data_IF_590750353270
#
_entry.id   IF_590750353270
#
_cell.length_a   1.000
_cell.length_b   1.000
_cell.length_c   1.000
_cell.angle_alpha   90.00
_cell.angle_beta   90.00
_cell.angle_gamma   90.00
#
_symmetry.space_group_name_H-M   'P 1'
#
loop_
_entity.id
_entity.type
_entity.pdbx_description
1 polymer ?
#
# COMPACT_ATOMS: atom_id res chain seq x y z
N UNK A 1 4.22 -33.16 16.11
CA UNK A 1 4.30 -32.10 16.04
C UNK A 1 3.35 -31.30 15.06
N UNK A 2 2.29 -30.32 15.98
CA UNK A 2 1.34 -29.13 15.30
C UNK A 2 2.41 -28.52 14.18
N UNK A 3 1.55 -28.61 12.49
CA UNK A 3 2.17 -27.54 11.80
C UNK A 3 2.05 -26.14 12.13
N UNK A 4 2.99 -25.61 12.39
CA UNK A 4 2.13 -23.89 12.55
C UNK A 4 2.07 -23.47 10.92
N UNK A 5 1.16 -22.45 11.01
CA UNK A 5 0.78 -21.44 10.03
C UNK A 5 1.67 -20.22 9.78
N UNK A 6 2.19 -19.91 8.58
CA UNK A 6 2.76 -18.63 8.36
C UNK A 6 1.96 -18.12 7.62
N UNK A 7 1.83 -16.75 7.56
CA UNK A 7 1.00 -15.73 6.43
C UNK A 7 2.26 -14.92 5.86
N UNK A 8 2.98 -14.71 4.69
CA UNK A 8 3.02 -13.66 4.37
C UNK A 8 2.47 -13.03 3.25
N UNK A 9 2.58 -11.63 3.54
CA UNK A 9 2.40 -10.88 2.10
C UNK A 9 3.53 -9.78 1.75
N UNK A 10 3.34 -8.95 0.60
CA UNK A 10 4.42 -8.04 0.00
C UNK A 10 3.16 -6.86 -0.03
N UNK A 11 3.73 -5.42 -0.11
CA UNK A 11 3.20 -4.52 -0.78
C UNK A 11 2.66 -4.81 -2.19
N UNK A 12 1.52 -4.67 -2.43
CA UNK A 12 0.74 -4.73 -3.61
C UNK A 12 1.61 -3.39 -4.93
N UNK A 13 1.61 -3.64 -6.07
CA UNK A 13 2.62 -3.34 -7.12
C UNK A 13 1.87 -2.03 -7.60
N UNK A 14 1.95 -0.98 -7.96
CA UNK A 14 1.19 -0.26 -9.06
C UNK A 14 1.39 -0.29 -10.41
N UNK A 15 0.79 -1.41 -11.16
CA UNK A 15 0.77 -0.90 -12.89
C UNK A 15 0.57 -0.39 -13.66
N UNK A 16 1.45 0.88 -13.57
CA UNK A 16 1.72 2.13 -14.12
C UNK A 16 2.52 2.10 -15.12
N UNK A 17 3.30 1.73 -14.65
CA UNK A 17 4.80 1.75 -15.83
C UNK A 17 5.00 -0.15 -15.83
N UNK A 18 6.50 -0.31 -16.28
CA UNK A 18 7.40 -1.61 -16.21
C UNK A 18 7.58 -2.01 -14.48
N UNK A 19 7.79 -2.62 -14.32
CA UNK A 19 8.31 -4.01 -13.46
C UNK A 19 9.98 -3.28 -12.99
N UNK A 20 10.53 -2.87 -12.48
CA UNK A 20 11.86 -2.83 -12.11
C UNK A 20 12.58 -3.31 -10.90
N UNK A 21 13.46 -3.42 -10.68
CA UNK A 21 14.52 -4.28 -9.71
C UNK A 21 13.93 -4.24 -8.46
N UNK A 22 13.18 -3.10 -7.58
CA UNK A 22 12.82 -2.60 -6.45
C UNK A 22 11.56 -3.38 -6.24
N UNK A 23 10.81 -3.77 -7.22
CA UNK A 23 9.50 -4.60 -7.22
C UNK A 23 9.84 -6.38 -6.90
N UNK A 24 11.02 -6.23 -7.97
CA UNK A 24 11.49 -8.34 -8.02
C UNK A 24 12.23 -8.25 -6.72
N UNK A 25 13.12 -7.43 -5.66
CA UNK A 25 14.13 -7.52 -4.65
C UNK A 25 12.82 -8.03 -3.14
N UNK A 26 11.84 -7.12 -3.60
CA UNK A 26 10.92 -7.57 -2.49
C UNK A 26 9.82 -8.28 -2.31
N UNK A 27 10.07 -9.17 -4.14
CA UNK A 27 8.88 -10.26 -3.87
C UNK A 27 9.99 -11.91 -3.95
N UNK A 28 11.26 -11.43 -4.34
CA UNK A 28 12.67 -12.19 -4.54
C UNK A 28 12.55 -12.79 -2.85
N UNK A 29 12.23 -11.68 -1.76
CA UNK A 29 12.83 -12.25 -0.32
C UNK A 29 11.41 -12.34 0.19
N UNK A 30 10.42 -12.42 0.06
CA UNK A 30 9.21 -12.79 0.16
C UNK A 30 9.01 -14.33 -0.43
N UNK A 31 9.35 -14.72 -1.26
CA UNK A 31 9.36 -15.73 -1.84
C UNK A 31 10.79 -16.90 -0.82
N UNK A 32 11.75 -16.39 -0.36
CA UNK A 32 12.92 -17.00 0.19
C UNK A 32 12.27 -16.89 1.43
N UNK A 33 12.06 -16.32 2.06
CA UNK A 33 10.99 -16.89 3.27
C UNK A 33 10.31 -17.37 3.61
N UNK A 34 9.07 -17.82 2.42
CA UNK A 34 8.19 -18.71 2.12
C UNK A 34 8.53 -19.98 2.05
N UNK A 35 9.67 -20.23 1.19
CA UNK A 35 10.03 -21.59 1.30
C UNK A 35 11.04 -21.83 2.14
N UNK A 36 11.96 -21.00 3.23
CA UNK A 36 12.24 -21.45 4.21
C UNK A 36 11.20 -21.95 5.26
N UNK A 37 9.72 -21.36 5.29
CA UNK A 37 9.01 -21.81 6.07
C UNK A 37 8.35 -23.16 5.84
N UNK A 38 8.53 -23.58 4.56
CA UNK A 38 7.73 -24.75 3.80
C UNK A 38 8.65 -25.51 4.55
N UNK A 39 10.15 -25.24 3.95
CA UNK A 39 11.19 -26.96 4.09
C UNK A 39 10.99 -26.97 5.81
N UNK A 40 11.01 -25.63 6.47
CA UNK A 40 10.35 -26.10 8.06
C UNK A 40 9.45 -27.20 8.37
N UNK A 41 8.77 -27.43 7.57
CA UNK A 41 7.36 -28.05 7.53
C UNK A 41 5.73 -27.08 8.41
N UNK A 42 5.96 -25.51 8.21
CA UNK A 42 5.08 -24.96 8.44
C UNK A 42 4.18 -24.54 7.04
N UNK A 43 2.75 -24.51 7.35
CA UNK A 43 1.88 -24.73 6.42
C UNK A 43 1.88 -23.10 6.15
N UNK A 44 2.34 -22.89 4.87
CA UNK A 44 2.80 -21.24 4.15
C UNK A 44 1.58 -20.47 3.21
N UNK A 45 1.40 -19.48 3.76
CA UNK A 45 0.46 -19.05 2.50
C UNK A 45 0.97 -17.40 2.00
N UNK A 46 1.56 -17.16 1.05
CA UNK A 46 2.09 -16.05 0.30
C UNK A 46 1.30 -15.28 -0.23
N UNK A 47 0.46 -14.03 0.06
CA UNK A 47 0.43 -13.12 -0.96
C UNK A 47 0.11 -12.12 -1.74
N UNK A 48 0.39 -12.17 -2.77
CA UNK A 48 1.14 -10.72 -3.53
C UNK A 48 -0.24 -10.12 -4.35
N UNK A 49 -0.07 -9.05 -5.14
CA UNK A 49 -0.62 -8.70 -6.25
C UNK A 49 -0.32 -7.30 -6.48
N UNK A 50 -1.64 -6.36 -7.31
CA UNK A 50 -1.37 -4.82 -8.01
C UNK A 50 -2.60 -4.15 -6.98
N UNK A 51 -2.39 -3.20 -7.20
CA UNK A 51 -2.48 -2.05 -7.08
C UNK A 51 -3.44 -0.82 -8.56
N UNK A 52 -4.18 -1.41 -9.14
CA UNK A 52 -4.84 -0.97 -10.18
C UNK A 52 -5.77 0.23 -9.86
N UNK A 53 -6.02 1.20 -8.76
CA UNK A 53 -5.87 2.38 -8.82
C UNK A 53 -5.69 3.11 -8.68
N UNK A 54 -5.66 4.70 -9.01
CA UNK A 54 -5.23 6.03 -8.96
C UNK A 54 -4.62 6.52 -9.57
N UNK A 55 -4.70 8.05 -9.55
CA UNK A 55 -4.81 9.22 -10.58
C UNK A 55 -3.58 8.70 -11.52
N UNK A 56 -2.63 8.25 -11.44
CA UNK A 56 -1.40 8.11 -11.97
C UNK A 56 -1.37 7.00 -13.13
N UNK A 57 -2.70 5.87 -12.45
CA UNK A 57 -3.27 4.92 -13.90
C UNK A 57 -3.74 5.51 -15.10
N UNK A 58 -4.76 6.70 -14.57
CA UNK A 58 -5.91 7.54 -15.47
C UNK A 58 -4.83 8.41 -16.33
N UNK A 59 -4.10 8.80 -15.68
CA UNK A 59 -2.76 9.64 -16.43
C UNK A 59 -2.00 9.23 -17.62
N UNK A 60 -1.54 7.46 -16.92
CA UNK A 60 -1.13 7.44 -18.11
C UNK A 60 -1.97 6.56 -18.97
N UNK A 61 -2.92 6.32 -19.13
CA UNK A 61 -3.89 5.39 -19.66
C UNK A 61 -4.39 7.10 -20.65
N UNK A 62 -4.29 8.23 -20.05
CA UNK A 62 -4.94 9.24 -21.18
C UNK A 62 -3.65 9.74 -21.97
N UNK A 63 -2.20 9.24 -21.64
CA UNK A 63 -1.44 9.86 -22.08
C UNK A 63 -0.87 8.73 -23.33
N UNK A 64 -1.28 7.19 -23.23
CA UNK A 64 -0.84 6.34 -23.96
C UNK A 64 -2.64 6.14 -25.12
N UNK A 65 -3.03 7.22 -24.58
CA UNK A 65 -4.65 6.76 -25.64
C UNK A 65 -5.24 5.37 -25.63
N UNK A 66 -5.18 4.70 -24.69
CA UNK A 66 -5.86 3.68 -24.09
C UNK A 66 -6.72 3.49 -22.59
N UNK A 67 -7.55 2.91 -22.76
CA UNK A 67 -8.71 2.89 -21.55
C UNK A 67 -7.69 2.51 -20.60
N UNK A 68 -8.52 2.90 -19.38
CA UNK A 68 -7.14 2.70 -17.87
C UNK A 68 -7.58 0.86 -17.92
N UNK A 69 -8.72 0.56 -17.97
CA UNK A 69 -8.85 -1.18 -17.20
C UNK A 69 -7.39 -1.54 -18.46
N UNK A 70 -7.66 -1.63 -20.24
CA UNK A 70 -6.79 -2.69 -20.75
C UNK A 70 -5.12 -1.82 -20.22
N UNK A 71 -4.88 -0.75 -19.71
CA UNK A 71 -3.71 -0.51 -19.37
C UNK A 71 -3.11 -1.23 -18.17
N UNK A 72 -4.28 -1.03 -16.71
CA UNK A 72 -4.48 -2.06 -15.93
C UNK A 72 -3.19 -3.72 -16.01
N UNK A 73 -4.66 -4.24 -17.15
CA UNK A 73 -4.50 -5.71 -17.39
C UNK A 73 -3.22 -5.65 -17.81
N UNK A 74 -3.36 -4.89 -19.13
CA UNK A 74 -1.60 -5.14 -19.90
C UNK A 74 -0.74 -5.08 -19.10
N UNK A 75 -0.13 -4.36 -18.16
CA UNK A 75 1.14 -3.95 -17.49
C UNK A 75 0.90 -4.81 -16.45
N UNK A 76 -0.10 -5.42 -15.55
CA UNK A 76 -0.77 -6.45 -14.56
C UNK A 76 0.03 -7.97 -15.22
N UNK A 77 0.08 -8.43 -16.42
CA UNK A 77 0.34 -9.26 -17.38
C UNK A 77 2.04 -9.21 -16.95
N UNK A 78 2.89 -8.29 -17.39
CA UNK A 78 4.13 -8.03 -17.33
C UNK A 78 4.56 -8.26 -15.72
N UNK A 79 4.33 -7.85 -14.88
CA UNK A 79 4.60 -7.82 -13.61
C UNK A 79 4.40 -9.72 -13.29
N UNK A 80 3.09 -10.43 -13.35
CA UNK A 80 2.96 -11.79 -13.31
C UNK A 80 4.24 -12.72 -14.21
N UNK A 81 4.80 -12.05 -16.05
CA UNK A 81 5.45 -12.70 -16.15
C UNK A 81 6.81 -12.81 -15.99
N UNK A 82 6.94 -11.28 -14.70
CA UNK A 82 8.39 -11.31 -14.47
C UNK A 82 8.46 -12.13 -13.30
N UNK A 83 7.72 -12.06 -12.76
CA UNK A 83 7.57 -13.22 -11.20
C UNK A 83 8.01 -14.69 -11.74
N UNK A 84 7.01 -15.31 -12.85
CA UNK A 84 7.00 -16.81 -13.51
C UNK A 84 8.88 -16.55 -13.51
N UNK A 85 9.21 -15.83 -14.77
CA UNK A 85 10.86 -15.67 -15.14
C UNK A 85 11.29 -15.83 -14.03
N UNK A 86 11.22 -15.18 -12.93
CA UNK A 86 11.82 -14.95 -11.70
C UNK A 86 12.26 -16.28 -10.58
N UNK A 87 11.30 -17.25 -11.00
CA UNK A 87 10.50 -18.35 -9.91
C UNK A 87 9.89 -17.99 -8.36
N UNK A 88 9.10 -16.81 -8.61
CA UNK A 88 8.28 -16.77 -7.31
C UNK A 88 7.30 -17.09 -7.68
N UNK A 89 6.79 -17.91 -6.46
CA UNK A 89 5.91 -18.88 -6.23
C UNK A 89 5.44 -18.05 -5.24
N UNK A 90 3.43 -17.42 -5.53
CA UNK A 90 3.01 -17.35 -4.33
C UNK A 90 1.65 -18.39 -4.51
N UNK A 91 1.04 -17.98 -3.30
CA UNK A 91 -0.39 -18.89 -3.19
C UNK A 91 -1.48 -18.58 -3.76
N UNK A 92 -1.43 -16.60 -3.18
CA UNK A 92 -2.72 -15.84 -3.32
C UNK A 92 -2.11 -14.59 -4.42
N UNK A 93 -2.97 -14.30 -5.03
CA UNK A 93 -3.05 -13.09 -5.94
C UNK A 93 -4.35 -11.73 -5.34
N UNK A 94 -3.90 -10.72 -5.19
CA UNK A 94 -4.94 -9.70 -5.00
C UNK A 94 -4.66 -8.32 -6.07
N UNK A 95 -5.63 -8.40 -6.66
CA UNK A 95 -5.84 -7.42 -7.44
C UNK A 95 -7.25 -6.32 -6.66
N UNK A 96 -7.01 -4.91 -6.59
CA UNK A 96 -7.81 -4.41 -6.30
C UNK A 96 -9.07 -3.80 -6.33
N UNK A 97 -9.03 -4.52 -8.14
CA UNK A 97 -10.29 -4.70 -8.93
C UNK A 97 -10.85 -5.94 -9.04
N UNK A 98 -10.41 -6.73 -8.32
CA UNK A 98 -11.74 -7.96 -8.41
C UNK A 98 -12.64 -7.76 -7.35
N UNK A 99 -13.50 -8.28 -7.84
CA UNK A 99 -15.18 -8.18 -7.33
C UNK A 99 -14.61 -8.58 -5.72
N UNK A 100 -14.08 -10.03 -5.28
CA UNK A 100 -13.74 -10.22 -4.26
C UNK A 100 -13.06 -9.52 -2.97
N UNK A 101 -12.17 -7.98 -3.74
CA UNK A 101 -11.47 -7.31 -2.95
C UNK A 101 -12.47 -6.27 -2.84
N UNK A 102 -13.08 -5.82 -3.52
CA UNK A 102 -14.23 -4.81 -3.48
C UNK A 102 -15.22 -5.10 -2.26
N UNK A 103 -15.50 -6.31 -2.35
CA UNK A 103 -16.76 -6.61 -1.37
C UNK A 103 -16.36 -7.05 -0.59
N UNK A 104 -15.39 -7.26 0.01
CA UNK A 104 -14.32 -7.21 1.61
C UNK A 104 -13.87 -5.81 1.88
N UNK A 105 -13.69 -5.10 0.94
CA UNK A 105 -13.25 -3.35 1.54
C UNK A 105 -14.90 -2.77 1.49
N UNK A 106 -15.77 -3.00 0.90
CA UNK A 106 -16.88 -2.43 1.14
C UNK A 106 -17.75 -3.36 2.72
N UNK A 107 -17.35 -4.39 2.99
CA UNK A 107 -17.87 -4.84 4.05
C UNK A 107 -17.48 -4.50 5.48
N UNK A 108 -15.90 -4.30 5.55
CA UNK A 108 -14.81 -3.92 6.59
C UNK A 108 -15.22 -1.98 6.58
N UNK A 109 -15.66 -1.48 5.62
CA UNK A 109 -15.64 0.14 5.48
C UNK A 109 -17.39 0.11 6.29
N UNK A 110 -18.42 -0.62 5.60
CA UNK A 110 -19.97 -0.73 6.27
C UNK A 110 -18.92 -0.76 7.60
N UNK A 111 -18.94 -1.88 8.03
CA UNK A 111 -18.46 -2.38 9.67
C UNK A 111 -18.31 -0.93 10.49
N UNK A 112 -16.73 -0.41 10.16
CA UNK A 112 -16.08 0.86 10.70
C UNK A 112 -16.95 1.91 10.64
N UNK A 113 -18.26 2.05 9.70
CA UNK A 113 -18.93 2.96 9.61
C UNK A 113 -19.83 2.72 10.72
N UNK A 114 -20.33 2.15 10.30
CA UNK A 114 -21.61 1.82 12.30
C UNK A 114 -21.44 1.15 13.77
N UNK A 115 -19.98 1.45 13.49
CA UNK A 115 -19.56 1.39 14.70
C UNK A 115 -18.70 2.87 14.85
N UNK A 116 -19.02 3.67 14.16
CA UNK A 116 -18.83 5.14 14.71
C UNK A 116 -17.33 5.45 13.83
N UNK A 117 -16.26 4.58 13.47
CA UNK A 117 -14.81 4.75 13.89
C UNK A 117 -14.08 5.52 12.06
N UNK A 118 -15.38 5.62 11.58
CA UNK A 118 -15.85 6.86 10.22
C UNK A 118 -16.16 8.06 10.43
N UNK A 119 -15.66 8.86 9.98
CA UNK A 119 -16.47 10.74 10.10
C UNK A 119 -15.84 11.26 8.63
N UNK A 120 -16.57 11.96 8.64
CA UNK A 120 -16.39 12.84 7.47
C UNK A 120 -16.19 13.96 7.96
N UNK A 121 -14.58 14.79 6.67
CA UNK A 121 -14.49 16.22 7.08
C UNK A 121 -14.04 16.98 5.60
N UNK A 122 -14.78 17.91 5.43
CA UNK A 122 -14.06 18.98 4.48
C UNK A 122 -12.76 19.30 4.70
N UNK A 123 -11.94 18.81 3.80
CA UNK A 123 -10.09 19.28 3.94
C UNK A 123 -9.47 20.61 2.54
N UNK A 124 -9.76 21.58 2.85
CA UNK A 124 -9.04 22.30 1.69
C UNK A 124 -7.45 22.82 2.25
N UNK A 125 -6.82 22.19 1.32
CA UNK A 125 -5.09 22.82 1.18
C UNK A 125 -4.64 21.90 -0.51
N UNK A 126 -2.75 22.48 -0.24
CA UNK A 126 -2.28 22.05 -1.29
C UNK A 126 -2.05 20.69 -1.83
N UNK A 127 -2.16 20.21 -3.05
CA UNK A 127 -1.51 18.99 -3.44
C UNK A 127 -0.72 18.74 -4.28
N UNK A 128 0.19 17.86 -3.94
CA UNK A 128 0.91 17.26 -5.32
C UNK A 128 0.58 16.39 -5.67
N UNK A 129 0.16 16.70 -6.78
CA UNK A 129 -0.13 15.72 -7.89
C UNK A 129 1.26 14.58 -8.49
N UNK A 130 2.27 14.95 -8.30
CA UNK A 130 3.53 14.22 -8.46
C UNK A 130 3.84 13.36 -7.19
N UNK A 131 3.62 13.59 -6.25
CA UNK A 131 4.04 13.21 -4.70
C UNK A 131 2.66 12.26 -4.14
N UNK A 132 1.42 12.86 -5.43
CA UNK A 132 0.17 12.22 -4.38
C UNK A 132 -0.30 12.35 -2.89
N UNK A 133 0.36 13.27 -2.54
CA UNK A 133 0.41 13.80 -1.19
C UNK A 133 -0.52 15.51 -0.70
N UNK A 134 -1.19 15.67 -0.25
CA UNK A 134 -1.25 16.80 0.52
C UNK A 134 0.03 17.93 1.04
N UNK A 135 -0.12 18.50 1.03
CA UNK A 135 1.41 19.64 1.49
C UNK A 135 1.14 20.53 2.51
N UNK A 136 1.66 20.88 3.62
CA UNK A 136 1.47 21.30 4.92
C UNK A 136 2.63 22.79 4.19
N UNK A 137 2.57 24.01 5.41
CA UNK A 137 3.55 24.69 5.78
C UNK A 137 4.82 24.24 6.08
N UNK A 138 5.35 22.90 6.58
CA UNK A 138 6.34 22.93 6.52
C UNK A 138 7.24 22.35 5.70
N UNK A 139 6.21 21.90 4.43
CA UNK A 139 6.62 21.63 2.71
C UNK A 139 7.06 22.82 2.15
N UNK A 140 6.71 23.72 2.59
CA UNK A 140 7.17 25.01 2.16
C UNK A 140 8.73 25.73 2.44
N UNK A 141 9.68 26.10 0.99
CA UNK A 141 11.09 26.53 1.62
C UNK A 141 11.02 28.26 2.20
N UNK A 142 12.37 28.42 2.25
CA UNK A 142 12.21 29.56 2.92
C UNK A 142 11.57 30.93 2.04
N UNK A 143 11.39 30.67 0.72
CA UNK A 143 10.99 31.96 0.07
C UNK A 143 9.10 31.83 0.04
N UNK A 144 8.98 30.95 0.67
CA UNK A 144 7.10 30.40 0.66
C UNK A 144 6.45 29.72 -0.28
N UNK A 145 7.33 29.46 -1.17
CA UNK A 145 6.80 28.38 -2.67
C UNK A 145 7.05 27.11 -2.01
N UNK A 146 6.64 26.39 -3.17
CA UNK A 146 6.71 24.73 -2.52
C UNK A 146 7.92 24.39 -4.00
N UNK A 147 8.86 23.32 -3.48
CA UNK A 147 9.99 23.10 -4.69
C UNK A 147 9.39 22.52 -5.61
N UNK A 148 10.28 22.44 -6.28
CA UNK A 148 10.52 21.56 -7.88
C UNK A 148 10.06 20.14 -7.36
N UNK A 149 11.13 19.60 -6.06
CA UNK A 149 10.43 17.87 -5.70
C UNK A 149 8.72 17.69 -6.21
N UNK A 150 8.09 18.85 -5.71
CA UNK A 150 6.68 18.62 -5.45
C UNK A 150 5.82 18.49 -6.58
N UNK A 151 6.87 19.15 -7.68
CA UNK A 151 6.12 18.86 -8.85
C UNK A 151 5.08 19.83 -9.25
N UNK A 152 3.71 19.55 -9.66
CA UNK A 152 2.89 20.36 -10.06
C UNK A 152 1.93 20.21 -8.75
N UNK A 153 1.47 21.59 -7.85
CA UNK A 153 0.90 21.96 -7.03
C UNK A 153 -0.61 22.49 -6.64
N UNK A 154 -1.19 21.82 -6.67
CA UNK A 154 -3.03 22.47 -7.10
C UNK A 154 -3.55 22.85 -5.70
N UNK A 155 -4.25 23.87 -5.77
CA UNK A 155 -5.50 23.63 -4.39
C UNK A 155 -6.66 22.74 -4.38
N UNK A 156 -6.54 21.80 -3.76
CA UNK A 156 -7.92 20.90 -3.49
C UNK A 156 -8.36 21.16 -2.38
N UNK A 157 -9.93 21.08 -2.93
CA UNK A 157 -11.14 21.51 -1.84
C UNK A 157 -11.48 19.91 -1.90
N UNK A 158 -11.58 19.21 -0.90
CA UNK A 158 -12.73 17.83 -1.22
C UNK A 158 -12.91 17.27 0.39
N UNK A 159 -13.97 17.17 0.49
CA UNK A 159 -14.96 16.48 2.06
C UNK A 159 -14.91 14.78 1.60
N UNK A 160 -13.98 14.38 2.35
CA UNK A 160 -13.37 12.52 2.40
C UNK A 160 -13.59 11.60 3.48
N UNK A 161 -13.58 10.67 3.88
CA UNK A 161 -13.86 10.03 5.31
C UNK A 161 -12.78 9.71 5.76
N UNK A 162 -12.27 9.66 6.97
CA UNK A 162 -11.52 9.68 7.97
C UNK A 162 -12.26 8.81 8.98
N UNK A 163 -10.45 7.62 9.08
CA UNK A 163 -10.64 6.58 9.91
C UNK A 163 -10.20 7.49 11.42
N UNK A 164 -11.07 7.03 12.31
CA UNK A 164 -10.67 7.80 13.89
C UNK A 164 -9.25 7.05 14.44
N UNK A 165 -8.23 7.03 13.77
CA UNK A 165 -6.50 6.73 13.65
C UNK A 165 -6.13 7.19 14.91
N UNK A 166 -6.47 8.37 15.63
CA UNK A 166 -6.18 8.87 16.77
C UNK A 166 -6.07 8.13 18.19
N UNK A 167 -7.27 7.84 17.98
CA UNK A 167 -8.27 6.81 19.18
C UNK A 167 -7.25 5.58 19.54
N UNK A 168 -7.37 5.13 18.46
CA UNK A 168 -6.37 3.73 18.44
C UNK A 168 -4.65 4.21 19.11
N UNK A 169 -4.44 4.99 19.30
CA UNK A 169 -2.73 5.50 19.25
C UNK A 169 -2.27 4.73 20.22
N UNK A 170 -2.52 4.82 21.73
CA UNK A 170 -2.19 4.78 22.81
C UNK A 170 -1.94 2.98 23.21
N UNK A 171 -3.04 2.51 22.23
CA UNK A 171 -3.43 0.79 22.40
C UNK A 171 -2.03 0.51 21.39
N UNK A 172 -1.56 0.90 20.34
CA UNK A 172 -0.57 0.55 18.76
C UNK A 172 0.38 1.07 19.49
N UNK A 173 0.74 2.13 20.41
CA UNK A 173 1.66 2.39 20.83
C UNK A 173 2.70 1.29 22.08
N UNK A 174 1.48 0.84 22.68
CA UNK A 174 1.49 0.09 23.36
C UNK A 174 2.01 -1.60 23.04
N UNK A 175 0.83 -1.94 22.20
CA UNK A 175 1.82 -2.79 20.91
C UNK A 175 3.16 -2.80 20.57
N UNK A 176 3.29 -2.18 19.97
CA UNK A 176 4.56 -2.12 19.35
C UNK A 176 5.82 -1.73 20.37
N UNK A 177 5.35 -1.39 21.60
CA UNK A 177 6.40 -1.25 22.97
C UNK A 177 6.76 -2.73 23.84
N UNK A 178 5.35 -3.51 23.86
CA UNK A 178 5.62 -4.51 24.49
C UNK A 178 6.44 -5.68 23.84
N UNK A 179 6.48 -5.51 22.19
CA UNK A 179 6.04 -6.52 21.12
C UNK A 179 5.47 -7.19 20.91
N UNK A 180 3.59 -7.48 21.16
CA UNK A 180 3.00 -7.91 20.49
C UNK A 180 2.73 -7.34 18.87
N UNK A 181 3.71 -6.48 18.13
CA UNK A 181 3.57 -5.91 17.32
C UNK A 181 5.32 -6.14 17.09
N UNK A 182 5.69 -6.85 16.47
CA UNK A 182 7.34 -6.90 16.09
C UNK A 182 7.26 -5.77 14.60
N UNK A 183 8.56 -5.54 15.32
CA UNK A 183 9.39 -4.48 13.97
C UNK A 183 10.90 -4.97 13.83
N UNK A 184 10.63 -5.06 12.40
CA UNK A 184 11.75 -5.87 12.09
C UNK A 184 12.56 -5.15 10.99
N UNK A 185 13.76 -4.24 10.56
CA UNK A 185 14.95 -4.27 11.85
C UNK A 185 14.65 -3.66 12.86
N UNK A 186 14.89 -3.83 14.20
CA UNK A 186 14.98 -3.34 15.24
C UNK A 186 14.90 -1.82 15.36
N UNK A 187 16.10 -1.29 14.66
CA UNK A 187 16.23 0.15 14.26
C UNK A 187 14.78 0.80 13.69
N UNK A 188 13.72 0.64 12.74
CA UNK A 188 13.00 0.57 12.40
C UNK A 188 11.73 1.04 13.53
N UNK A 189 11.76 0.94 14.68
CA UNK A 189 11.04 0.60 15.73
C UNK A 189 10.89 2.10 16.18
N UNK A 190 11.58 2.59 16.77
CA UNK A 190 11.71 4.33 16.59
C UNK A 190 11.03 5.31 15.64
N UNK A 191 11.21 4.56 14.31
CA UNK A 191 10.54 5.61 13.41
C UNK A 191 8.82 5.13 13.43
N UNK A 192 8.55 3.89 13.81
CA UNK A 192 7.07 3.54 13.93
C UNK A 192 6.46 4.15 15.19
N UNK A 193 7.42 4.20 16.15
CA UNK A 193 6.29 5.03 17.46
C UNK A 193 6.47 6.56 17.35
N UNK A 194 7.74 6.87 16.49
CA UNK A 194 7.46 8.65 16.56
C UNK A 194 6.57 8.60 15.36
N UNK A 195 5.53 8.05 14.20
CA UNK A 195 5.04 8.27 13.63
C UNK A 195 3.71 7.81 14.21
N UNK A 196 3.72 7.63 15.54
CA UNK A 196 2.18 7.14 16.51
C UNK A 196 1.86 8.20 17.09
N UNK A 197 2.47 9.25 17.65
CA UNK A 197 2.76 10.25 18.04
C UNK A 197 2.26 11.87 17.80
#
# INVERSE_FOLDING_TARGET
>A
TSMSKFFITTAIDYPNGIPHIGHAYEKILADVIARYRRLRGDEVFFLTGVDQHGQKMQQTADREGVNVVTLAQRNTRKFIALWEKLGVHYDGWAATTDERHKSCVQAILATLHDEGQLYKKAYQGFYSVRQEQYLTEKDRGEDGSFGEEWGEVIELAEENWYFRLSDHAAWLKEAVTNGAFGILPEFRRAEVLNAID
#
